data_IF_838971023698
#
_entry.id   IF_838971023698
#
_cell.length_a   1.000
_cell.length_b   1.000
_cell.length_c   1.000
_cell.angle_alpha   90.00
_cell.angle_beta   90.00
_cell.angle_gamma   90.00
#
_symmetry.space_group_name_H-M   'P 1'
#
loop_
_entity.id
_entity.type
_entity.pdbx_description
1 polymer ?
#
# COMPACT_ATOMS: atom_id res chain seq x y z
N UNK A 1 -10.61 -50.06 -55.07
CA UNK A 1 -10.89 -49.17 -53.94
C UNK A 1 -9.52 -49.39 -52.92
N UNK A 2 -9.02 -48.10 -52.16
CA UNK A 2 -8.95 -47.76 -50.85
C UNK A 2 -7.42 -48.55 -50.57
N UNK A 3 -6.49 -47.72 -49.91
CA UNK A 3 -6.05 -46.58 -49.51
C UNK A 3 -4.78 -46.26 -49.21
N UNK A 4 -4.27 -45.49 -49.81
CA UNK A 4 -2.30 -44.58 -49.52
C UNK A 4 -2.36 -44.21 -48.07
N UNK A 5 -2.00 -44.44 -46.87
CA UNK A 5 -1.88 -43.48 -45.74
C UNK A 5 -0.33 -43.51 -45.40
N UNK A 6 0.09 -42.23 -46.18
CA UNK A 6 1.55 -41.44 -45.45
C UNK A 6 1.90 -41.25 -44.41
N UNK A 7 2.21 -41.53 -43.40
CA UNK A 7 2.44 -40.72 -42.24
C UNK A 7 3.06 -39.44 -42.23
N UNK A 8 2.53 -38.40 -41.85
CA UNK A 8 3.04 -37.05 -41.77
C UNK A 8 3.48 -36.84 -40.34
N UNK A 9 4.41 -37.01 -39.81
CA UNK A 9 4.84 -36.18 -38.40
C UNK A 9 4.98 -34.94 -38.72
N UNK A 10 4.25 -34.08 -37.83
CA UNK A 10 4.08 -32.68 -37.71
C UNK A 10 4.85 -32.32 -36.46
N UNK A 11 5.98 -31.90 -36.75
CA UNK A 11 6.69 -31.02 -35.33
C UNK A 11 5.80 -29.70 -35.01
N UNK A 12 5.53 -29.85 -34.04
CA UNK A 12 4.92 -28.79 -33.28
C UNK A 12 5.69 -27.85 -32.62
N UNK A 13 6.22 -26.89 -33.14
CA UNK A 13 7.14 -25.84 -32.34
C UNK A 13 5.64 -25.40 -31.75
N UNK A 14 5.79 -25.00 -30.15
CA UNK A 14 5.59 -24.73 -29.78
C UNK A 14 6.06 -22.86 -29.82
N UNK A 15 5.90 -21.97 -30.53
CA UNK A 15 5.88 -20.62 -30.28
C UNK A 15 5.21 -20.57 -28.90
N UNK A 16 5.93 -20.17 -27.68
CA UNK A 16 5.54 -19.67 -26.57
C UNK A 16 5.36 -18.25 -27.18
N UNK A 17 4.09 -17.20 -27.63
CA UNK A 17 4.11 -15.83 -27.69
C UNK A 17 4.11 -15.44 -25.84
N UNK A 18 5.69 -15.18 -26.02
CA UNK A 18 5.96 -14.10 -24.78
C UNK A 18 5.39 -12.72 -25.43
N UNK A 19 4.27 -12.52 -25.29
CA UNK A 19 4.36 -10.83 -25.54
C UNK A 19 5.06 -9.94 -24.41
N UNK A 20 6.39 -9.81 -24.50
CA UNK A 20 6.76 -8.59 -24.44
C UNK A 20 6.05 -7.63 -24.56
N UNK A 21 5.00 -6.98 -24.03
CA UNK A 21 4.13 -5.51 -24.38
C UNK A 21 5.30 -4.50 -23.90
N UNK A 22 6.33 -4.14 -24.80
CA UNK A 22 7.20 -3.15 -24.81
C UNK A 22 6.28 -1.47 -25.09
N UNK A 23 5.76 -1.83 -23.84
CA UNK A 23 4.77 -0.31 -23.34
C UNK A 23 5.71 1.19 -22.97
N UNK A 24 6.14 1.61 -24.31
CA UNK A 24 6.51 3.10 -24.25
C UNK A 24 6.06 3.74 -23.24
N UNK A 25 6.70 4.37 -21.96
CA UNK A 25 6.42 4.63 -20.91
C UNK A 25 5.48 6.04 -21.01
N UNK A 26 3.95 6.22 -20.96
CA UNK A 26 2.79 7.21 -20.46
C UNK A 26 3.06 6.80 -18.96
N UNK A 27 3.74 7.79 -18.52
CA UNK A 27 4.13 7.90 -17.66
C UNK A 27 2.84 8.69 -16.95
N UNK A 28 2.52 7.51 -15.58
CA UNK A 28 0.99 7.26 -15.03
C UNK A 28 0.75 8.65 -14.60
N UNK A 29 0.60 9.87 -14.34
CA UNK A 29 0.72 10.43 -13.65
C UNK A 29 -0.85 10.53 -12.98
N UNK A 30 -0.46 10.00 -11.23
CA UNK A 30 -1.22 10.02 -10.68
C UNK A 30 -1.56 11.23 -9.95
N UNK A 31 -2.59 11.18 -8.95
CA UNK A 31 -2.93 12.77 -8.64
C UNK A 31 -2.74 13.07 -7.22
N UNK A 32 -2.27 14.00 -6.64
CA UNK A 32 -2.01 14.67 -5.64
C UNK A 32 -2.88 14.95 -4.21
N UNK A 33 -2.91 14.01 -3.14
CA UNK A 33 -4.00 14.63 -2.39
C UNK A 33 -4.18 16.08 -2.17
N UNK A 34 -3.47 16.93 -2.49
CA UNK A 34 -4.09 18.46 -2.76
C UNK A 34 -4.73 18.91 -3.95
N UNK A 35 -4.80 17.74 -4.95
CA UNK A 35 -5.77 18.61 -6.01
C UNK A 35 -7.09 17.24 -6.39
N UNK A 36 -7.32 16.21 -5.16
CA UNK A 36 -8.49 15.42 -5.10
C UNK A 36 -9.36 16.45 -4.38
N UNK A 37 -10.33 15.85 -4.59
CA UNK A 37 -12.01 15.64 -4.01
C UNK A 37 -11.70 14.84 -2.56
N UNK A 38 -11.15 15.93 -1.81
CA UNK A 38 -10.96 14.73 -0.41
C UNK A 38 -12.22 15.49 0.39
N UNK A 39 -13.26 13.74 0.60
CA UNK A 39 -14.21 14.06 1.65
C UNK A 39 -13.86 13.88 2.79
N UNK A 40 -13.45 14.28 3.80
CA UNK A 40 -12.51 14.15 5.03
C UNK A 40 -13.54 14.60 6.46
N UNK A 41 -14.24 13.52 7.24
CA UNK A 41 -14.37 13.80 8.67
C UNK A 41 -13.07 15.25 9.16
N UNK A 42 -13.83 15.34 10.07
CA UNK A 42 -13.17 16.59 10.76
C UNK A 42 -12.21 15.56 11.42
N UNK A 43 -12.07 13.98 12.27
CA UNK A 43 -11.25 13.28 12.90
C UNK A 43 -10.09 13.11 11.64
N UNK A 44 -10.53 12.97 10.54
CA UNK A 44 -9.18 12.93 9.66
C UNK A 44 -8.42 14.25 9.09
N UNK A 45 -9.14 15.21 9.08
CA UNK A 45 -8.40 16.33 8.77
C UNK A 45 -8.06 16.64 9.82
N UNK A 46 -7.59 16.39 11.21
CA UNK A 46 -7.02 16.47 12.29
C UNK A 46 -5.67 15.49 12.01
N UNK A 47 -6.07 14.30 11.39
CA UNK A 47 -5.25 12.94 11.81
C UNK A 47 -5.61 12.40 12.50
N UNK A 48 -5.56 11.12 13.15
CA UNK A 48 -6.29 9.81 13.96
C UNK A 48 -5.41 9.96 14.95
N UNK A 49 -6.28 10.06 15.89
CA UNK A 49 -5.78 10.08 17.22
C UNK A 49 -5.71 8.92 18.15
N UNK A 50 -5.87 7.76 17.72
CA UNK A 50 -5.94 6.47 18.63
C UNK A 50 -6.65 6.63 19.68
N UNK A 51 -7.23 7.35 20.56
CA UNK A 51 -8.06 7.43 22.20
C UNK A 51 -8.99 6.79 22.30
N UNK A 52 -10.15 6.77 21.30
CA UNK A 52 -11.00 5.70 21.31
C UNK A 52 -10.85 4.43 20.85
N UNK A 53 -9.85 3.46 20.62
CA UNK A 53 -9.26 2.50 20.35
C UNK A 53 -8.67 1.59 21.46
N UNK A 54 -9.12 -0.01 21.65
CA UNK A 54 -8.87 -0.32 22.65
C UNK A 54 -7.67 -0.56 22.37
N UNK A 55 -6.44 -1.44 23.38
CA UNK A 55 -5.52 -1.62 22.98
C UNK A 55 -5.18 -3.48 22.23
N UNK A 56 -4.66 -3.64 21.79
CA UNK A 56 -4.32 -4.99 20.93
C UNK A 56 -5.16 -5.22 19.88
N UNK A 57 -5.19 -6.32 19.13
CA UNK A 57 -6.27 -6.52 17.37
C UNK A 57 -7.39 -5.76 17.72
N UNK A 58 -7.16 -5.50 16.53
CA UNK A 58 -8.51 -4.11 15.95
C UNK A 58 -8.75 -4.41 14.16
N UNK A 59 -9.50 -4.57 13.59
CA UNK A 59 -10.24 -4.54 12.28
C UNK A 59 -10.68 -3.00 11.68
N UNK A 60 -10.97 -2.52 12.62
CA UNK A 60 -12.00 -1.10 11.63
C UNK A 60 -11.51 -0.25 12.80
N UNK A 61 -11.24 1.19 12.24
CA UNK A 61 -11.33 2.15 13.41
C UNK A 61 -11.86 3.42 12.38
N UNK A 62 -13.20 3.98 12.68
CA UNK A 62 -13.63 5.41 11.98
C UNK A 62 -14.23 4.84 10.51
N UNK A 63 -14.05 4.93 9.82
CA UNK A 63 -14.64 5.03 8.34
C UNK A 63 -13.49 3.99 7.32
N UNK A 64 -12.54 3.15 7.92
CA UNK A 64 -11.28 2.63 7.60
C UNK A 64 -11.38 1.33 8.26
N UNK A 65 -10.83 0.85 7.66
CA UNK A 65 -10.82 -0.81 7.59
C UNK A 65 -8.87 -1.25 7.93
N UNK A 66 -8.32 -1.64 8.63
CA UNK A 66 -6.89 -1.61 9.10
C UNK A 66 -6.66 -3.67 9.05
N UNK A 67 -5.30 -4.15 8.34
CA UNK A 67 -5.02 -5.24 8.34
C UNK A 67 -3.66 -5.01 8.64
N UNK A 68 -3.17 -6.19 9.42
CA UNK A 68 -1.75 -6.52 9.80
C UNK A 68 -0.90 -5.12 10.84
N UNK A 69 -2.03 -4.67 11.61
CA UNK A 69 -1.84 -3.83 12.67
C UNK A 69 -2.49 -4.05 13.90
N UNK A 70 -2.25 -3.78 14.76
CA UNK A 70 -2.49 -4.16 16.34
C UNK A 70 -2.16 -2.19 17.23
N UNK A 71 -3.13 -2.16 18.09
CA UNK A 71 -2.96 -0.77 18.86
C UNK A 71 -2.36 -1.13 20.04
N UNK A 72 -0.99 -0.17 20.06
CA UNK A 72 -0.49 -0.14 21.52
C UNK A 72 0.13 1.01 21.88
N UNK A 73 1.04 1.48 22.90
CA UNK A 73 1.35 2.11 23.37
C UNK A 73 3.03 1.74 22.63
N UNK A 74 3.21 3.38 22.26
CA UNK A 74 4.78 3.24 21.47
C UNK A 74 5.55 2.73 22.33
N UNK A 75 6.79 2.00 22.17
CA UNK A 75 8.07 1.65 23.07
C UNK A 75 8.68 2.74 23.00
N UNK A 76 8.87 2.98 24.18
CA UNK A 76 9.99 4.71 24.27
C UNK A 76 10.86 5.18 23.14
N UNK A 77 10.80 6.26 22.27
CA UNK A 77 10.62 6.58 20.83
C UNK A 77 11.63 8.02 21.28
N UNK A 78 12.38 8.74 20.86
CA UNK A 78 12.58 10.01 20.93
C UNK A 78 12.33 10.94 19.43
N UNK A 79 11.29 10.40 19.26
CA UNK A 79 10.29 11.80 18.63
C UNK A 79 8.92 11.96 19.58
N UNK A 80 8.78 13.20 19.11
CA UNK A 80 7.55 13.57 19.95
C UNK A 80 6.23 13.20 19.09
N UNK A 81 5.47 11.87 18.82
CA UNK A 81 4.66 11.92 17.84
C UNK A 81 3.53 10.76 19.40
N UNK A 82 2.49 10.77 18.53
CA UNK A 82 0.91 10.25 19.81
C UNK A 82 2.57 8.75 20.56
N UNK A 83 1.89 9.07 21.67
CA UNK A 83 2.17 7.92 22.68
C UNK A 83 1.29 6.51 22.52
N UNK A 84 0.02 6.65 21.77
CA UNK A 84 -0.59 5.26 21.21
C UNK A 84 -0.58 5.81 20.18
N UNK A 85 -0.61 4.44 19.58
CA UNK A 85 0.11 3.86 18.07
C UNK A 85 -0.98 3.01 17.35
N UNK A 86 -0.78 2.63 15.87
CA UNK A 86 -0.69 1.49 15.74
C UNK A 86 0.64 0.68 15.08
N UNK A 87 0.81 -0.72 15.40
CA UNK A 87 1.75 -0.76 15.01
C UNK A 87 1.70 -2.06 14.18
N UNK A 88 2.58 -2.32 13.08
CA UNK A 88 2.49 -3.56 12.43
C UNK A 88 3.98 -3.98 11.79
N UNK A 89 3.81 -5.29 11.70
CA UNK A 89 5.62 -6.13 10.87
C UNK A 89 5.55 -5.70 9.34
N UNK A 90 6.35 -4.58 9.54
CA UNK A 90 7.13 -4.19 7.44
C UNK A 90 7.79 -5.83 7.30
N UNK A 91 6.82 -6.37 6.28
CA UNK A 91 7.10 -7.43 5.36
C UNK A 91 7.87 -7.19 4.31
N UNK A 92 8.83 -8.40 3.82
CA UNK A 92 9.58 -8.00 2.00
C UNK A 92 8.09 -8.15 1.13
N UNK A 93 8.13 -7.04 0.41
CA UNK A 93 6.82 -6.98 -0.55
C UNK A 93 5.54 -6.86 0.48
N UNK A 94 4.23 -7.04 -0.38
CA UNK A 94 2.67 -6.49 0.12
C UNK A 94 2.52 -8.35 0.31
N UNK A 95 2.65 -8.56 1.24
CA UNK A 95 2.04 -9.83 1.45
C UNK A 95 0.61 -10.04 2.37
N UNK A 96 0.33 -11.35 2.90
CA UNK A 96 -0.52 -11.77 4.14
C UNK A 96 0.54 -11.50 5.23
N UNK A 97 -0.55 -10.57 5.96
CA UNK A 97 -0.17 -9.65 7.34
C UNK A 97 0.82 -8.76 6.84
N UNK A 98 0.61 -8.05 5.85
CA UNK A 98 1.22 -6.70 5.80
C UNK A 98 0.64 -5.58 6.18
N UNK A 99 0.95 -4.49 7.01
CA UNK A 99 0.03 -3.57 7.19
C UNK A 99 -0.57 -3.02 6.15
N UNK A 100 -1.83 -2.76 6.06
CA UNK A 100 -2.42 -1.79 5.15
C UNK A 100 -4.02 -1.10 5.87
N UNK A 101 -4.30 -0.90 5.10
CA UNK A 101 -5.78 0.69 5.69
C UNK A 101 -6.09 0.67 4.10
N UNK A 102 -7.50 0.13 4.41
CA UNK A 102 -8.48 0.26 2.99
C UNK A 102 -9.64 1.31 3.15
N UNK A 103 -10.22 1.90 2.94
CA UNK A 103 -11.34 2.86 2.96
C UNK A 103 -12.60 1.90 2.53
N UNK A 104 -13.62 2.06 3.27
CA UNK A 104 -14.84 1.35 3.45
C UNK A 104 -16.23 1.31 2.29
N UNK A 105 -16.00 2.87 1.93
CA UNK A 105 -17.19 3.24 0.95
C UNK A 105 -16.44 3.17 -0.23
N UNK A 106 -17.18 3.51 -1.32
CA UNK A 106 -16.65 3.51 -2.48
C UNK A 106 -15.71 4.22 -3.41
N UNK A 107 -15.87 5.28 -2.77
CA UNK A 107 -15.21 6.97 -2.82
C UNK A 107 -13.21 6.30 -2.39
N UNK A 108 -12.67 7.41 -3.47
CA UNK A 108 -11.62 7.15 -2.53
C UNK A 108 -10.82 7.64 -1.71
N UNK A 109 -10.22 7.72 -0.98
CA UNK A 109 -8.88 8.18 -0.26
C UNK A 109 -7.45 9.02 -0.01
N UNK A 110 -7.58 9.93 0.37
CA UNK A 110 -5.75 10.09 0.19
C UNK A 110 -5.45 10.48 1.61
N UNK A 111 -4.92 9.69 1.87
CA UNK A 111 -3.24 10.04 3.12
C UNK A 111 -2.53 11.14 2.96
N UNK A 112 -2.83 12.15 3.20
CA UNK A 112 -1.99 13.46 2.94
C UNK A 112 -0.06 13.58 3.57
N UNK A 113 -0.31 12.75 5.12
CA UNK A 113 0.90 12.53 5.58
C UNK A 113 1.08 10.99 6.65
N UNK A 114 2.02 10.70 6.76
CA UNK A 114 2.65 9.69 8.51
C UNK A 114 3.15 10.15 8.68
N UNK A 115 3.21 10.30 10.14
CA UNK A 115 4.10 10.17 11.42
C UNK A 115 4.20 8.44 11.73
N UNK A 116 5.74 8.19 11.11
CA UNK A 116 6.03 6.91 11.55
C UNK A 116 7.33 6.90 12.23
N UNK A 117 7.27 5.80 13.08
CA UNK A 117 8.64 5.28 14.15
C UNK A 117 8.91 3.65 13.32
N UNK A 118 10.01 3.55 13.12
CA UNK A 118 10.55 2.09 12.79
C UNK A 118 11.61 1.29 14.03
N UNK A 119 11.40 0.27 14.30
CA UNK A 119 12.23 -0.32 15.57
C UNK A 119 13.79 -0.60 14.87
N UNK A 120 14.07 0.17 14.10
CA UNK A 120 15.29 -0.12 13.04
C UNK A 120 15.31 1.00 11.72
N UNK A 121 15.84 1.87 11.65
CA UNK A 121 15.91 2.46 10.37
C UNK A 121 15.62 1.76 8.88
N UNK A 122 15.19 2.16 8.33
CA UNK A 122 14.95 1.33 6.91
C UNK A 122 13.92 1.72 5.80
N UNK A 123 14.28 1.52 4.95
CA UNK A 123 13.13 2.58 3.65
C UNK A 123 11.79 1.43 3.63
N UNK A 124 10.79 2.21 3.83
CA UNK A 124 9.45 1.82 3.75
C UNK A 124 8.98 2.28 2.30
N UNK A 125 8.36 1.00 1.09
CA UNK A 125 7.38 1.47 0.33
C UNK A 125 6.40 1.20 0.87
N UNK A 126 5.17 2.38 0.17
CA UNK A 126 4.38 2.67 0.46
C UNK A 126 3.14 2.37 -1.17
N UNK A 127 2.29 1.71 -1.16
CA UNK A 127 1.77 1.28 -2.20
C UNK A 127 0.56 1.84 -2.22
N UNK A 128 0.11 2.69 -3.23
CA UNK A 128 -1.35 2.81 -2.90
C UNK A 128 -2.20 2.23 -4.00
N UNK A 129 -3.36 1.36 -3.84
CA UNK A 129 -4.46 0.86 -4.86
C UNK A 129 -5.36 1.48 -5.30
N UNK A 130 -5.14 2.23 -6.24
CA UNK A 130 -5.97 2.91 -7.45
C UNK A 130 -7.53 2.34 -7.22
N UNK A 131 -8.49 3.63 -7.78
CA UNK A 131 -10.14 3.11 -7.98
C UNK A 131 -9.81 2.45 -9.60
N UNK A 132 -8.51 2.66 -10.52
CA UNK A 132 -8.92 2.24 -11.92
C UNK A 132 -7.58 1.21 -12.11
N UNK A 133 -7.70 0.36 -10.59
CA UNK A 133 -6.66 -1.36 -10.47
C UNK A 133 -5.68 -0.77 -10.56
N UNK A 134 -4.77 0.36 -11.12
CA UNK A 134 -3.35 0.32 -10.80
C UNK A 134 -2.95 0.82 -9.71
N UNK A 135 -1.78 0.60 -9.69
CA UNK A 135 -0.31 1.07 -8.23
C UNK A 135 -0.20 2.17 -8.38
N UNK A 136 0.32 2.87 -7.07
CA UNK A 136 0.87 4.46 -7.15
C UNK A 136 1.32 3.87 -5.93
N UNK A 137 3.43 3.86 -6.02
CA UNK A 137 4.34 3.77 -4.94
C UNK A 137 5.30 4.81 -5.25
N UNK A 138 5.64 4.82 -3.98
CA UNK A 138 6.75 5.65 -3.38
C UNK A 138 7.58 4.68 -2.45
N UNK A 139 8.78 4.72 -2.33
CA UNK A 139 9.72 4.55 -0.59
C UNK A 139 10.32 5.56 -0.33
N UNK A 140 10.46 5.39 1.20
CA UNK A 140 10.64 6.92 1.86
C UNK A 140 11.75 6.01 3.00
N UNK A 141 13.19 6.65 3.32
CA UNK A 141 13.49 6.25 4.38
C UNK A 141 12.97 6.89 5.76
N UNK A 142 13.14 5.62 6.53
CA UNK A 142 12.14 5.73 8.07
C UNK A 142 13.23 6.12 8.85
N UNK A 143 12.92 6.62 9.98
CA UNK A 143 14.16 6.27 11.10
C UNK A 143 13.78 5.59 12.53
N UNK A 144 14.40 5.26 13.50
CA UNK A 144 13.91 5.08 14.94
C UNK A 144 13.38 6.37 15.60
N UNK A 145 14.03 7.48 14.95
CA UNK A 145 13.81 8.45 15.54
C UNK A 145 12.81 9.40 15.15
N UNK A 146 11.75 9.11 14.78
CA UNK A 146 10.45 8.96 14.19
C UNK A 146 10.92 10.06 12.09
N UNK A 147 9.99 9.70 11.49
CA UNK A 147 9.80 10.26 10.17
C UNK A 147 8.62 10.68 9.72
N UNK A 148 7.97 11.94 9.09
CA UNK A 148 7.12 12.35 8.36
C UNK A 148 6.72 12.12 7.10
N UNK A 149 6.33 10.95 6.69
CA UNK A 149 6.28 10.96 4.94
C UNK A 149 4.99 11.18 4.54
N UNK A 150 5.65 12.56 3.49
CA UNK A 150 4.55 13.35 3.21
C UNK A 150 3.92 12.65 1.87
N UNK A 151 2.60 12.20 1.44
CA UNK A 151 2.38 12.06 0.26
C UNK A 151 1.91 13.00 -0.79
N UNK A 152 2.55 13.25 -1.80
CA UNK A 152 2.87 14.00 -2.87
C UNK A 152 2.10 13.86 -3.96
N UNK A 153 1.58 12.33 -3.75
CA UNK A 153 0.88 11.55 -5.12
C UNK A 153 -0.09 10.55 -4.56
N UNK A 154 -0.11 9.78 -5.16
CA UNK A 154 -1.57 8.99 -5.27
C UNK A 154 -2.57 9.13 -4.19
N UNK A 155 -3.14 10.28 -4.76
CA UNK A 155 -4.48 11.22 -4.09
C UNK A 155 -5.42 9.98 -4.67
N UNK A 156 -6.93 9.70 -3.72
CA UNK A 156 -7.80 9.16 -4.08
C UNK A 156 -7.44 7.68 -4.08
N UNK A 157 -7.01 7.02 -3.23
CA UNK A 157 -6.65 5.85 -3.61
C UNK A 157 -7.64 4.95 -3.06
N UNK A 158 -8.21 3.77 -3.41
CA UNK A 158 -8.83 2.92 -2.07
C UNK A 158 -8.19 1.86 -1.03
N UNK A 159 -6.93 1.77 -1.04
CA UNK A 159 -6.18 1.40 0.01
C UNK A 159 -4.65 2.07 -0.44
N UNK A 160 -4.20 1.59 0.96
CA UNK A 160 -2.79 1.79 0.96
C UNK A 160 -2.09 0.83 2.16
N UNK A 161 -1.24 0.71 1.67
CA UNK A 161 -0.20 -0.87 2.54
C UNK A 161 1.20 -0.47 2.46
N UNK A 162 2.01 -0.54 3.55
CA UNK A 162 3.33 -1.18 3.93
C UNK A 162 4.10 -1.92 3.49
N UNK A 163 5.57 -1.72 2.78
CA UNK A 163 6.40 -2.95 3.16
C UNK A 163 7.81 -2.70 3.17
N UNK A 164 8.45 -3.21 4.49
CA UNK A 164 9.82 -3.41 3.92
C UNK A 164 10.69 -3.27 3.07
N UNK A 165 11.72 -2.89 2.54
CA UNK A 165 12.41 -2.83 1.30
C UNK A 165 13.59 -4.03 1.63
N UNK A 166 13.88 -3.85 2.53
CA UNK A 166 15.54 -5.51 3.05
C UNK A 166 14.56 -6.03 4.35
N UNK A 167 14.96 -7.35 4.03
CA UNK A 167 14.90 -8.59 4.46
C UNK A 167 16.41 -8.87 5.76
#
# INVERSE_FOLDING_TARGET
MKTTLSVVAILATAVQQTSATFSWDTNKYFPNPSNCDNKCTDNQKSGFDWKGLGLGSFSTFGDFDFSGFTCGNRKASKSNFQSKCVEGKLLKGITNGSPAISYRKSDGFSITSFQITVDKDTDIAFVYSMPDGSSCKHTTPCSQGGSEVQNTQCGGAVSQACSGTHG
#
